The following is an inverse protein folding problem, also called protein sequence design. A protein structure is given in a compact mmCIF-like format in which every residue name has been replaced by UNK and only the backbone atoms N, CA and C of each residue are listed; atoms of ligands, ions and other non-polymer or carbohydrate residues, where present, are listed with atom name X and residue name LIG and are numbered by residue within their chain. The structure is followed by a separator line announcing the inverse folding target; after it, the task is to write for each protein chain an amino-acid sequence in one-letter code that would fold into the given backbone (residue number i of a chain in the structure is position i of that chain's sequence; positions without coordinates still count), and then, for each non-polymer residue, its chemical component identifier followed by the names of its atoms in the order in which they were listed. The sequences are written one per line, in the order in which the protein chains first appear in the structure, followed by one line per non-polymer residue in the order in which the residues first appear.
data_IF_735026920148
#
_entry.id   IF_735026920148
#
_cell.length_a   1.000
_cell.length_b   1.000
_cell.length_c   1.000
_cell.angle_alpha   90.00
_cell.angle_beta   90.00
_cell.angle_gamma   90.00
#
_symmetry.space_group_name_H-M   'P 1'
#
loop_
_entity.id
_entity.type
_entity.pdbx_description
1 polymer ?
#
# COMPACT_ATOMS: atom_id res chain seq x y z
N UNK A 1 -9.00 -10.04 -8.88
CA UNK A 1 -9.40 -9.68 -10.04
C UNK A 1 -9.09 -9.95 -11.17
N UNK A 2 -9.82 -9.65 -12.85
CA UNK A 2 -9.13 -10.32 -13.64
C UNK A 2 -9.17 -9.22 -14.57
N UNK A 3 -7.99 -9.08 -15.78
CA UNK A 3 -7.43 -7.96 -16.30
C UNK A 3 -7.15 -9.33 -17.71
N UNK A 4 -7.99 -9.11 -19.11
CA UNK A 4 -7.51 -9.95 -19.87
C UNK A 4 -7.51 -11.40 -19.67
N UNK A 5 -6.59 -12.16 -20.36
CA UNK A 5 -6.44 -13.01 -20.00
C UNK A 5 -5.69 -13.63 -18.57
N UNK A 6 -5.41 -12.77 -17.78
CA UNK A 6 -4.53 -13.00 -16.87
C UNK A 6 -5.78 -12.94 -15.20
N UNK A 7 -5.53 -13.73 -14.25
CA UNK A 7 -6.14 -13.53 -13.27
C UNK A 7 -5.01 -13.19 -12.33
N UNK A 8 -5.40 -12.27 -11.26
CA UNK A 8 -5.09 -11.09 -10.52
C UNK A 8 -4.91 -11.33 -9.17
N UNK A 9 -4.23 -11.92 -8.29
CA UNK A 9 -3.99 -12.28 -6.94
C UNK A 9 -3.22 -10.69 -6.33
N UNK A 10 -3.95 -10.17 -5.46
CA UNK A 10 -2.69 -9.04 -4.57
C UNK A 10 -2.42 -10.15 -3.27
N UNK A 11 -1.09 -9.94 -3.09
CA UNK A 11 -0.36 -10.90 -1.93
C UNK A 11 -0.06 -9.69 -1.20
N UNK A 12 -0.34 -9.69 0.25
CA UNK A 12 0.59 -9.11 1.44
C UNK A 12 1.68 -9.68 1.81
N UNK A 13 2.62 -9.06 1.92
CA UNK A 13 4.16 -9.35 2.18
C UNK A 13 4.76 -8.64 3.78
N UNK A 14 4.10 -7.48 3.86
CA UNK A 14 4.70 -7.27 5.14
C UNK A 14 3.84 -5.83 5.30
N UNK A 15 3.57 -5.85 6.44
CA UNK A 15 3.07 -4.49 7.33
C UNK A 15 4.19 -3.86 8.42
N UNK A 16 4.55 -2.55 8.29
CA UNK A 16 5.18 -1.73 8.61
C UNK A 16 4.66 -0.34 8.76
N UNK A 17 5.17 0.86 10.02
CA UNK A 17 5.11 1.63 10.12
C UNK A 17 6.11 2.75 9.19
N UNK A 18 5.48 3.75 8.31
CA UNK A 18 6.82 4.73 8.15
C UNK A 18 6.32 6.06 8.12
N UNK A 19 7.08 6.82 8.36
CA UNK A 19 7.14 8.85 9.10
C UNK A 19 6.22 9.09 7.53
N UNK A 20 4.64 10.01 8.12
CA UNK A 20 3.78 9.96 7.01
C UNK A 20 4.16 11.50 7.06
N UNK A 21 4.97 12.16 7.45
CA UNK A 21 5.73 13.52 6.56
C UNK A 21 6.96 13.06 5.46
N UNK A 22 7.35 11.87 5.66
CA UNK A 22 8.29 11.72 4.43
C UNK A 22 7.46 10.71 3.09
N UNK A 23 5.98 10.43 3.69
CA UNK A 23 5.70 10.13 2.76
C UNK A 23 4.51 11.27 1.82
N UNK A 24 4.53 12.36 2.58
CA UNK A 24 2.81 13.23 2.25
C UNK A 24 3.68 14.87 1.49
N UNK A 25 5.70 14.34 1.68
CA UNK A 25 6.23 15.77 1.43
C UNK A 25 5.33 16.87 2.28
N UNK A 26 5.10 17.68 0.81
CA UNK A 26 4.81 19.29 1.27
C UNK A 26 3.63 18.73 2.04
N UNK A 27 2.46 18.20 1.87
CA UNK A 27 1.17 18.38 2.59
C UNK A 27 0.86 18.06 3.71
N UNK A 28 0.44 19.20 4.46
CA UNK A 28 0.61 19.74 5.85
C UNK A 28 -0.45 18.29 6.71
N UNK A 29 0.31 18.23 7.88
CA UNK A 29 -0.27 16.90 8.52
C UNK A 29 -1.92 16.80 9.11
N UNK A 30 -2.47 18.13 9.25
CA UNK A 30 -3.55 18.25 9.78
C UNK A 30 -4.48 17.96 8.40
N UNK A 31 -3.74 17.69 7.11
CA UNK A 31 -4.60 17.65 5.64
C UNK A 31 -4.83 15.98 5.44
N UNK A 32 -3.44 15.56 5.51
CA UNK A 32 -2.90 13.91 5.35
C UNK A 32 -3.67 13.31 6.28
N UNK A 33 -3.35 13.22 7.54
CA UNK A 33 -3.74 12.55 8.97
C UNK A 33 -5.20 12.28 9.32
N UNK A 34 -6.10 12.74 8.44
CA UNK A 34 -7.75 12.43 8.27
C UNK A 34 -7.71 11.50 7.26
N UNK A 35 -6.77 11.11 6.10
CA UNK A 35 -7.02 9.89 5.70
C UNK A 35 -5.75 8.73 5.76
N UNK A 36 -4.45 9.20 6.43
CA UNK A 36 -3.69 7.91 7.09
C UNK A 36 -3.49 8.50 8.60
N UNK A 37 -4.10 8.10 9.48
CA UNK A 37 -3.81 8.08 10.56
C UNK A 37 -3.00 8.32 10.97
N UNK A 38 -1.44 8.96 11.77
CA UNK A 38 -0.43 8.59 11.95
C UNK A 38 -0.33 8.31 13.90
N UNK A 39 0.39 7.36 14.21
CA UNK A 39 1.19 7.10 15.87
C UNK A 39 1.15 7.68 16.13
N UNK A 40 1.15 7.95 17.66
CA UNK A 40 2.31 9.06 18.50
C UNK A 40 3.83 9.33 17.45
N UNK A 41 4.70 8.25 17.16
CA UNK A 41 5.74 8.26 16.72
C UNK A 41 5.53 9.09 15.06
N UNK A 42 4.43 9.69 14.67
CA UNK A 42 4.26 10.00 13.27
C UNK A 42 4.22 9.39 12.13
N UNK A 43 4.27 7.91 12.68
CA UNK A 43 4.15 6.30 11.33
C UNK A 43 2.78 6.51 11.03
N UNK A 44 2.56 6.34 9.78
CA UNK A 44 1.43 5.97 9.01
C UNK A 44 1.65 3.86 8.97
N UNK A 45 0.60 3.25 8.72
CA UNK A 45 0.47 2.02 8.36
C UNK A 45 0.41 1.79 7.52
N UNK A 46 1.76 0.84 6.84
CA UNK A 46 1.67 0.52 5.34
C UNK A 46 2.01 -0.81 5.06
N UNK A 47 1.91 -1.33 3.84
CA UNK A 47 1.74 -2.53 3.50
C UNK A 47 2.34 -2.65 2.23
N UNK A 48 3.48 -3.84 2.20
CA UNK A 48 3.57 -3.97 0.72
C UNK A 48 2.96 -4.91 0.39
N UNK A 49 2.86 -4.85 -1.20
CA UNK A 49 1.70 -5.93 -2.21
C UNK A 49 2.93 -6.23 -3.35
N UNK A 50 2.51 -7.55 -3.43
CA UNK A 50 3.02 -7.98 -4.58
C UNK A 50 2.00 -8.52 -5.49
N UNK A 51 1.82 -8.30 -6.46
CA UNK A 51 0.67 -8.75 -7.36
C UNK A 51 1.17 -9.59 -8.64
N UNK A 52 0.39 -10.95 -8.24
CA UNK A 52 0.68 -12.18 -8.78
C UNK A 52 -0.28 -12.03 -10.27
N UNK A 53 -0.06 -12.58 -11.16
CA UNK A 53 -0.49 -13.04 -12.44
C UNK A 53 -0.93 -13.87 -12.99
N UNK A 54 -1.34 -14.78 -13.32
CA UNK A 54 -1.59 -16.27 -13.72
C UNK A 54 -2.24 -16.08 -14.89
N UNK A 55 -1.87 -16.71 -15.87
CA UNK A 55 -2.30 -17.09 -17.15
C UNK A 55 -2.74 -18.61 -17.60
N UNK A 56 -3.64 -19.23 -18.59
CA UNK A 56 -4.00 -20.43 -18.74
C UNK A 56 -2.37 -20.99 -19.42
N UNK A 57 -1.78 -20.35 -20.34
CA UNK A 57 -0.54 -20.84 -20.74
C UNK A 57 0.80 -20.51 -19.78
N UNK A 58 0.48 -20.05 -18.53
CA UNK A 58 1.71 -20.24 -18.07
C UNK A 58 1.43 -20.12 -16.55
N UNK A 59 1.57 -21.62 -16.05
CA UNK A 59 1.12 -20.91 -14.20
C UNK A 59 2.12 -20.60 -13.31
#
# INVERSE_FOLDING_TARGET
MKIGQYTLYSIETSEFGLDGGAMFGIIPKPLWEKQAPADEMNRIGMVTRSLLLVSDSRK
#
